data_IF_670204039099
#
_entry.id   IF_670204039099
#
_cell.length_a   1.000
_cell.length_b   1.000
_cell.length_c   1.000
_cell.angle_alpha   90.00
_cell.angle_beta   90.00
_cell.angle_gamma   90.00
#
_symmetry.space_group_name_H-M   'P 1'
#
loop_
_entity.id
_entity.type
_entity.pdbx_description
1 polymer ?
#
# COMPACT_ATOMS: atom_id res chain seq x y z
N UNK A 1 -6.18 -10.58 10.49
CA UNK A 1 -6.92 -9.82 10.74
C UNK A 1 -6.70 -8.36 11.14
N UNK A 2 -5.97 -8.60 12.56
CA UNK A 2 -6.14 -7.22 13.42
C UNK A 2 -4.75 -6.52 12.66
N UNK A 3 -3.76 -7.25 12.69
CA UNK A 3 -2.54 -6.44 11.74
C UNK A 3 -3.04 -5.66 10.33
N UNK A 4 -3.58 -6.04 9.68
CA UNK A 4 -4.02 -5.53 8.21
C UNK A 4 -4.96 -4.43 8.78
N UNK A 5 -5.94 -4.57 9.55
CA UNK A 5 -6.56 -3.28 10.32
C UNK A 5 -5.03 -2.01 10.76
N UNK A 6 -4.28 -2.59 11.51
CA UNK A 6 -3.32 -1.78 11.77
C UNK A 6 -2.90 -0.96 10.95
N UNK A 7 -1.91 -2.09 9.95
CA UNK A 7 -1.31 -1.58 8.97
C UNK A 7 -1.99 -0.29 7.98
N UNK A 8 -3.55 -0.34 8.09
CA UNK A 8 -4.60 0.78 7.29
C UNK A 8 -4.40 2.16 8.23
N UNK A 9 -4.46 1.54 9.60
CA UNK A 9 -4.31 2.91 10.59
C UNK A 9 -2.90 3.61 10.83
N UNK A 10 -1.77 2.99 10.37
CA UNK A 10 -0.58 3.50 10.27
C UNK A 10 -0.44 4.68 9.13
N UNK A 11 -1.00 3.61 7.71
CA UNK A 11 -1.19 4.50 6.54
C UNK A 11 -1.46 5.40 6.35
N UNK A 12 -2.87 5.64 6.94
CA UNK A 12 -3.84 6.86 7.51
C UNK A 12 -3.01 7.90 8.23
N UNK A 13 -2.03 7.72 9.16
CA UNK A 13 -1.28 8.34 9.95
C UNK A 13 -0.12 9.28 8.86
N UNK A 14 0.38 7.86 8.42
CA UNK A 14 1.70 8.34 7.55
C UNK A 14 1.36 9.27 6.45
N UNK A 15 0.06 8.88 5.89
CA UNK A 15 -0.48 9.79 4.64
C UNK A 15 -0.84 11.13 5.19
N UNK A 16 -1.08 11.50 6.35
CA UNK A 16 -1.57 12.42 6.55
C UNK A 16 -0.27 13.69 6.77
N UNK A 17 1.07 13.11 7.29
CA UNK A 17 1.57 13.83 7.26
C UNK A 17 2.29 14.22 5.66
N UNK A 18 2.14 13.15 4.83
CA UNK A 18 2.73 13.67 3.51
C UNK A 18 1.76 14.40 2.96
N UNK A 19 0.62 14.84 2.83
CA UNK A 19 -0.32 15.71 2.41
C UNK A 19 0.36 17.41 2.83
N UNK A 20 1.24 17.37 3.95
CA UNK A 20 1.80 18.75 4.17
C UNK A 20 3.34 18.66 3.24
N UNK A 21 3.49 17.83 2.56
CA UNK A 21 4.53 18.23 1.89
C UNK A 21 4.84 17.76 0.24
N UNK A 22 4.30 18.65 -0.73
CA UNK A 22 4.13 18.32 -1.68
C UNK A 22 4.77 17.85 -2.84
N UNK A 23 5.80 17.40 -2.24
CA UNK A 23 6.72 16.75 -3.33
C UNK A 23 6.70 15.47 -4.00
N UNK A 24 6.15 15.19 -4.57
CA UNK A 24 5.56 14.00 -5.75
C UNK A 24 6.58 12.42 -5.15
N UNK A 25 7.89 13.23 -5.69
CA UNK A 25 8.94 12.35 -5.86
C UNK A 25 9.50 11.88 -4.94
N UNK A 26 9.57 12.26 -3.54
CA UNK A 26 10.13 11.61 -2.55
C UNK A 26 8.67 10.96 -2.19
N UNK A 27 7.24 11.17 -1.99
CA UNK A 27 6.45 10.80 -1.68
C UNK A 27 6.66 9.52 -2.67
N UNK A 28 6.39 9.19 -3.74
CA UNK A 28 6.20 8.22 -4.24
C UNK A 28 7.53 7.14 -3.82
N UNK A 29 8.71 7.52 -3.36
CA UNK A 29 10.09 6.65 -3.07
C UNK A 29 9.32 6.39 -1.18
N UNK A 30 8.97 6.90 -0.80
CA UNK A 30 8.25 6.50 0.92
C UNK A 30 7.03 6.04 0.55
N UNK A 31 6.02 5.72 -0.21
CA UNK A 31 5.32 4.54 -0.27
C UNK A 31 5.58 3.56 -0.78
N UNK A 32 6.49 3.12 -2.06
CA UNK A 32 7.32 2.23 -2.23
C UNK A 32 8.02 1.58 -1.30
N UNK A 33 9.28 2.35 -0.17
CA UNK A 33 9.16 1.74 1.18
C UNK A 33 8.68 1.56 1.82
N UNK A 34 7.44 2.10 2.37
CA UNK A 34 6.19 1.43 3.06
C UNK A 34 5.72 0.35 2.49
N UNK A 35 5.49 0.43 1.29
CA UNK A 35 4.95 -1.05 1.02
C UNK A 35 5.82 -2.65 1.21
N UNK A 36 7.15 -2.35 0.75
CA UNK A 36 7.98 -3.05 0.88
C UNK A 36 8.42 -3.49 2.59
N UNK A 37 8.05 -2.65 3.71
CA UNK A 37 8.82 -2.66 5.37
C UNK A 37 7.45 -3.59 5.58
N UNK A 38 6.02 -2.68 5.02
CA UNK A 38 4.97 -3.60 5.82
C UNK A 38 4.90 -5.01 5.44
N UNK A 39 4.83 -5.05 3.92
CA UNK A 39 4.46 -6.46 3.49
C UNK A 39 5.88 -7.48 4.18
N UNK A 40 7.24 -6.94 4.53
CA UNK A 40 7.63 -8.07 4.47
C UNK A 40 7.77 -8.09 6.48
N UNK A 41 7.31 -7.03 6.92
CA UNK A 41 7.11 -7.51 8.45
C UNK A 41 5.84 -9.02 8.00
N UNK A 42 4.84 -9.21 7.68
CA UNK A 42 4.14 -10.09 7.00
C UNK A 42 4.87 -11.27 6.47
N UNK A 43 6.04 -11.52 6.20
CA UNK A 43 6.75 -12.46 5.48
C UNK A 43 7.15 -12.24 3.85
N UNK A 44 6.85 -11.07 3.65
CA UNK A 44 6.18 -10.65 2.10
C UNK A 44 8.27 -11.42 1.83
N UNK A 45 8.52 -11.81 0.62
CA UNK A 45 10.37 -12.07 0.37
C UNK A 45 11.05 -11.06 -0.85
N UNK A 46 10.01 -10.39 -1.33
CA UNK A 46 10.17 -9.13 -2.84
C UNK A 46 11.45 -8.55 -1.52
N UNK A 47 12.34 -8.14 -2.40
CA UNK A 47 12.84 -7.03 -2.21
C UNK A 47 12.81 -5.56 -2.71
N UNK A 48 12.95 -4.56 -2.14
CA UNK A 48 12.67 -3.20 -2.24
C UNK A 48 12.94 -2.67 -3.53
N UNK A 49 13.79 -3.42 -4.29
CA UNK A 49 14.17 -3.32 -5.79
C UNK A 49 12.79 -3.85 -6.43
N UNK A 50 12.64 -5.14 -5.83
CA UNK A 50 11.80 -6.09 -6.56
C UNK A 50 10.10 -5.47 -6.54
N UNK A 51 9.94 -5.12 -5.58
CA UNK A 51 8.77 -4.02 -4.89
C UNK A 51 8.62 -3.16 -5.78
N UNK A 52 9.45 -2.28 -6.21
CA UNK A 52 9.13 -1.23 -7.00
C UNK A 52 9.39 -2.04 -8.71
N UNK A 53 9.54 -2.65 -9.05
CA UNK A 53 9.23 -3.59 -10.31
C UNK A 53 7.85 -3.88 -10.66
N UNK A 54 7.61 -4.72 -9.53
CA UNK A 54 6.48 -5.12 -9.68
C UNK A 54 4.85 -3.88 -9.30
N UNK A 55 5.55 -3.03 -8.41
CA UNK A 55 4.15 -2.15 -8.63
C UNK A 55 4.22 -1.01 -9.59
N UNK A 56 5.38 -0.57 -9.73
CA UNK A 56 5.12 1.02 -10.67
C UNK A 56 5.64 0.63 -12.12
N UNK A 57 6.12 -0.76 -12.94
CA UNK A 57 6.55 -1.18 -13.81
C UNK A 57 6.09 -2.41 -14.56
N UNK A 58 5.03 -3.26 -13.40
CA UNK A 58 4.24 -4.02 -13.70
C UNK A 58 4.90 -5.58 -14.30
N UNK A 59 5.98 -5.91 -13.88
CA UNK A 59 7.22 -6.47 -13.79
C UNK A 59 6.87 -7.90 -12.62
N UNK A 60 6.77 -9.14 -13.74
CA UNK A 60 6.96 -10.44 -12.72
C UNK A 60 8.03 -10.77 -12.26
N UNK A 61 7.95 -11.17 -11.24
CA UNK A 61 9.68 -11.59 -10.23
C UNK A 61 9.25 -13.19 -10.48
N UNK A 62 10.49 -13.82 -11.10
CA UNK A 62 10.84 -15.18 -11.17
C UNK A 62 11.20 -15.56 -10.06
N UNK A 63 10.31 -16.92 -9.11
CA UNK A 63 11.00 -17.51 -8.19
C UNK A 63 10.19 -16.88 -6.89
N UNK A 64 9.03 -15.33 -7.15
CA UNK A 64 8.35 -15.20 -6.11
C UNK A 64 6.82 -15.62 -6.81
N UNK A 65 6.28 -16.34 -5.56
CA UNK A 65 4.84 -16.54 -5.33
C UNK A 65 3.65 -14.97 -5.95
N UNK A 66 2.79 -15.75 -6.18
CA UNK A 66 1.44 -14.94 -7.39
C UNK A 66 1.10 -13.72 -5.83
N UNK A 67 0.80 -14.55 -4.74
CA UNK A 67 0.64 -14.55 -3.55
C UNK A 67 1.52 -12.69 -3.26
N UNK A 68 2.84 -13.20 -3.09
CA UNK A 68 3.69 -11.75 -2.92
C UNK A 68 3.40 -10.65 -3.93
N UNK A 69 3.31 -11.23 -4.85
CA UNK A 69 2.92 -9.98 -6.18
C UNK A 69 1.61 -9.36 -5.69
N UNK A 70 0.51 -10.18 -5.94
CA UNK A 70 -0.87 -9.67 -5.13
C UNK A 70 -0.89 -8.64 -4.18
N UNK A 71 -0.17 -8.66 -2.72
CA UNK A 71 0.46 -8.01 -1.86
C UNK A 71 1.17 -7.06 -2.33
N UNK A 72 1.67 -6.76 -2.85
CA UNK A 72 2.77 -5.97 -3.21
C UNK A 72 1.47 -4.99 -3.70
N UNK A 73 0.98 -5.28 -5.20
CA UNK A 73 -0.12 -4.53 -5.85
C UNK A 73 -0.73 -3.81 -5.00
N UNK A 74 -1.83 -4.83 -4.17
CA UNK A 74 -3.29 -4.47 -3.42
C UNK A 74 -2.67 -3.58 -2.34
N UNK A 75 -1.19 -3.35 -2.20
CA UNK A 75 -0.96 -1.97 -0.67
C UNK A 75 -0.93 -0.85 -1.62
N UNK A 76 -0.10 -0.86 -2.83
CA UNK A 76 0.04 0.37 -3.64
C UNK A 76 -1.79 0.59 -3.53
N UNK A 77 -2.33 0.10 -4.77
CA UNK A 77 -4.07 0.07 -4.80
C UNK A 77 -4.43 1.08 -3.63
N UNK A 78 -4.07 0.35 -2.56
CA UNK A 78 -4.73 1.24 -1.21
C UNK A 78 -4.49 2.18 -0.62
N UNK A 79 -3.35 2.58 -1.35
CA UNK A 79 -2.55 3.86 -0.86
C UNK A 79 -3.23 4.90 -2.06
N UNK A 80 -3.35 4.34 -3.03
CA UNK A 80 -3.79 5.36 -4.15
C UNK A 80 -5.11 5.53 -4.01
N UNK A 81 -5.90 4.65 -3.26
CA UNK A 81 -7.62 5.26 -3.09
C UNK A 81 -7.75 6.00 -1.89
N UNK A 82 -6.70 5.89 -0.86
CA UNK A 82 -6.51 6.57 0.15
C UNK A 82 -6.08 7.94 0.00
N UNK A 83 -5.24 8.18 -1.28
CA UNK A 83 -4.80 9.65 -1.73
C UNK A 83 -5.96 10.37 -2.60
N UNK A 84 -6.40 9.80 -3.22
CA UNK A 84 -7.87 9.94 -3.72
C UNK A 84 -8.84 10.27 -2.87
N UNK A 85 -9.38 9.54 -1.76
CA UNK A 85 -9.83 10.45 -0.97
C UNK A 85 -9.72 11.46 0.04
N UNK A 86 -7.98 11.63 0.45
CA UNK A 86 -7.30 12.54 1.25
C UNK A 86 -8.02 13.79 0.19
N UNK A 87 -7.49 14.03 -1.34
CA UNK A 87 -7.61 14.85 -2.38
C UNK A 87 -9.04 15.44 -2.28
N UNK A 88 -9.74 14.86 -2.10
CA UNK A 88 -11.41 15.27 -2.28
C UNK A 88 -11.75 15.59 -1.10
N UNK A 89 -11.34 15.13 0.09
CA UNK A 89 -11.14 15.64 1.41
C UNK A 89 -12.74 15.66 2.16
N UNK A 90 -12.86 14.02 1.48
CA UNK A 90 -14.10 13.19 2.16
C UNK A 90 -13.30 12.78 3.52
N UNK A 91 -14.44 12.64 4.20
CA UNK A 91 -14.24 11.70 6.29
C UNK A 91 -14.15 10.50 5.54
N UNK A 92 -12.95 10.19 6.42
CA UNK A 92 -13.00 8.82 6.79
C UNK A 92 -14.01 8.05 7.34
N UNK A 93 -14.64 7.69 6.78
CA UNK A 93 -16.25 6.74 7.41
C UNK A 93 -15.81 5.19 7.75
N UNK A 94 -16.66 4.40 7.88
CA UNK A 94 -16.77 3.22 8.49
C UNK A 94 -16.38 2.21 7.31
N UNK A 95 -17.31 3.08 6.34
CA UNK A 95 -17.52 2.88 4.93
C UNK A 95 -16.43 2.53 3.73
N UNK A 96 -15.73 3.25 4.04
CA UNK A 96 -14.22 3.79 3.34
C UNK A 96 -12.88 2.70 3.97
N UNK A 97 -12.98 2.43 5.35
CA UNK A 97 -11.86 1.40 6.13
C UNK A 97 -12.43 0.48 5.20
N UNK A 98 -13.45 0.28 5.35
CA UNK A 98 -14.00 -1.79 4.84
C UNK A 98 -13.91 -1.44 3.69
N UNK A 99 -13.45 -0.12 2.77
CA UNK A 99 -12.96 -0.37 1.62
C UNK A 99 -11.85 -0.77 0.95
N UNK A 100 -10.65 0.27 1.61
CA UNK A 100 -9.65 0.15 2.00
C UNK A 100 -8.92 -1.54 2.34
N UNK A 101 -9.74 -2.46 3.26
CA UNK A 101 -9.42 -3.56 3.60
C UNK A 101 -9.79 -4.53 2.55
N UNK A 102 -10.76 -4.16 1.65
CA UNK A 102 -11.36 -4.94 0.53
C UNK A 102 -10.12 -4.88 0.02
N UNK A 103 -9.70 -4.06 -0.41
CA UNK A 103 -8.76 -3.73 -1.53
C UNK A 103 -7.33 -3.96 -1.34
N UNK A 104 -7.00 -4.24 -0.22
CA UNK A 104 -5.79 -4.52 0.93
C UNK A 104 -6.07 -5.98 0.56
N UNK A 105 -6.95 -6.63 0.54
CA UNK A 105 -7.04 -8.33 0.88
C UNK A 105 -7.49 -8.96 -0.63
N UNK A 106 -7.70 -8.05 -1.82
CA UNK A 106 -8.35 -8.23 -3.36
C UNK A 106 -7.29 -9.64 -3.78
N UNK A 107 -7.92 -10.81 -4.12
CA UNK A 107 -7.69 -12.15 -4.81
C UNK A 107 -6.63 -12.82 -3.63
N UNK A 108 -6.60 -12.44 -2.28
CA UNK A 108 -5.60 -12.94 -1.28
C UNK A 108 -6.83 -13.47 -0.07
N UNK A 109 -6.97 -14.54 0.28
CA UNK A 109 -7.37 -15.63 0.97
C UNK A 109 -6.97 -15.71 2.20
#
# INVERSE_FOLDING_TARGET
MNDKLQQIDTLLGELNQYRANENYRITEALEIEYTYDSNRIEGNTLTLHETDMVVNKGITIAGKGLREHLEAINHKEAIDFIKDIAQKKEPISERVLLDIHAIVLHSID
#
